data_IF_238397446645
#
_entry.id   IF_238397446645
#
_cell.length_a   1.000
_cell.length_b   1.000
_cell.length_c   1.000
_cell.angle_alpha   90.00
_cell.angle_beta   90.00
_cell.angle_gamma   90.00
#
_symmetry.space_group_name_H-M   'P 1'
#
loop_
_entity.id
_entity.type
_entity.pdbx_description
1 polymer ?
#
# COMPACT_ATOMS: atom_id res chain seq x y z
N UNK A 1 -14.35 -1.11 5.10
CA UNK A 1 -13.85 -2.26 4.94
C UNK A 1 -13.35 -2.49 6.68
N UNK A 2 -14.23 -3.21 7.37
CA UNK A 2 -13.83 -3.42 8.95
C UNK A 2 -12.09 -4.00 8.96
N UNK A 3 -11.92 -5.39 7.69
CA UNK A 3 -11.15 -6.03 8.17
C UNK A 3 -9.37 -4.46 7.78
N UNK A 4 -9.64 -4.12 6.89
CA UNK A 4 -8.93 -2.88 6.74
C UNK A 4 -8.48 -2.05 7.78
N UNK A 5 -9.28 -1.55 8.87
CA UNK A 5 -9.55 -1.10 9.76
C UNK A 5 -8.91 -1.62 10.47
N UNK A 6 -9.02 -2.97 11.17
CA UNK A 6 -8.08 -3.46 12.04
C UNK A 6 -6.68 -3.70 11.66
N UNK A 7 -6.10 -4.00 10.37
CA UNK A 7 -5.14 -4.13 9.85
C UNK A 7 -4.24 -3.02 10.23
N UNK A 8 -4.53 -1.78 9.77
CA UNK A 8 -4.12 -0.67 10.18
C UNK A 8 -4.13 -0.34 11.56
N UNK A 9 -5.00 -0.93 12.44
CA UNK A 9 -4.73 0.05 13.67
C UNK A 9 -3.73 -1.42 14.26
N UNK A 10 -3.70 -2.50 14.00
CA UNK A 10 -3.09 -3.42 14.85
C UNK A 10 -1.53 -3.70 14.50
N UNK A 11 -1.12 -3.19 13.23
CA UNK A 11 0.05 -3.80 12.13
C UNK A 11 0.41 -2.33 11.94
N UNK A 12 -0.08 -1.76 10.69
CA UNK A 12 0.65 -1.27 10.13
C UNK A 12 0.63 0.81 11.16
N UNK A 13 -0.25 1.04 12.14
CA UNK A 13 -0.05 2.15 12.51
C UNK A 13 1.44 2.00 13.57
N UNK A 14 0.79 0.47 14.15
CA UNK A 14 2.34 0.45 15.02
C UNK A 14 3.89 0.96 14.39
N UNK A 15 3.63 -0.02 13.36
CA UNK A 15 5.19 -0.24 12.37
C UNK A 15 5.57 1.53 12.29
N UNK A 16 4.63 2.04 11.14
CA UNK A 16 4.64 3.39 10.91
C UNK A 16 5.31 4.14 12.13
N UNK A 17 4.90 4.33 13.68
CA UNK A 17 5.05 4.93 14.58
C UNK A 17 6.34 4.30 15.17
N UNK A 18 7.07 3.02 14.66
CA UNK A 18 8.21 2.48 15.52
C UNK A 18 9.34 3.45 15.45
N UNK A 19 10.11 4.04 16.25
CA UNK A 19 11.53 4.49 15.94
C UNK A 19 12.41 3.69 15.14
N UNK A 20 12.32 2.16 15.16
CA UNK A 20 13.09 1.88 13.96
C UNK A 20 13.01 1.40 13.26
N UNK A 21 11.54 1.67 13.06
CA UNK A 21 11.05 1.69 11.62
C UNK A 21 10.49 2.42 10.87
N UNK A 22 10.39 3.36 11.29
CA UNK A 22 9.58 4.68 10.81
C UNK A 22 10.14 4.74 9.71
N UNK A 23 11.47 5.24 9.59
CA UNK A 23 12.63 5.85 8.53
C UNK A 23 12.92 5.14 7.74
N UNK A 24 12.43 3.48 7.62
CA UNK A 24 13.09 3.00 6.78
C UNK A 24 12.10 1.98 5.75
N UNK A 25 10.67 2.15 6.40
CA UNK A 25 9.37 1.73 5.62
C UNK A 25 8.28 2.90 5.78
N UNK A 26 8.30 2.85 3.87
CA UNK A 26 6.87 3.80 3.52
C UNK A 26 5.60 2.87 3.61
N UNK A 27 4.53 3.52 3.87
CA UNK A 27 3.24 3.17 4.23
C UNK A 27 2.52 3.25 3.45
N UNK A 28 1.87 3.13 2.24
CA UNK A 28 1.06 4.03 1.17
C UNK A 28 -0.51 2.92 1.28
N UNK A 29 -1.16 3.58 1.65
CA UNK A 29 -2.58 2.88 1.77
C UNK A 29 -3.38 3.40 0.07
N UNK A 30 -3.46 1.76 -0.62
CA UNK A 30 -4.49 2.34 -1.68
C UNK A 30 -5.79 1.51 -1.32
N UNK A 31 -7.18 2.42 -2.20
CA UNK A 31 -8.29 2.23 -1.86
C UNK A 31 -8.38 1.80 -3.08
N UNK A 32 -8.71 0.53 -3.10
CA UNK A 32 -9.23 -0.21 -4.58
C UNK A 32 -10.66 0.22 -5.56
N UNK A 33 -10.98 1.14 -4.76
CA UNK A 33 -12.77 1.42 -5.31
C UNK A 33 -12.06 2.91 -5.84
N UNK A 34 -11.56 3.56 -5.47
CA UNK A 34 -11.24 5.22 -5.83
C UNK A 34 -10.61 5.36 -6.97
N UNK A 35 -10.98 6.30 -7.77
CA UNK A 35 -10.45 6.88 -8.71
C UNK A 35 -9.71 8.11 -8.91
N UNK A 36 -8.83 8.14 -7.30
CA UNK A 36 -8.10 9.29 -7.60
C UNK A 36 -6.95 9.00 -7.44
N UNK A 37 -5.90 10.14 -8.09
CA UNK A 37 -4.87 9.94 -8.95
C UNK A 37 -3.78 9.55 -8.28
N UNK A 38 -2.58 8.82 -8.84
CA UNK A 38 -1.63 8.53 -7.71
C UNK A 38 -0.62 8.42 -9.05
N UNK A 39 1.08 8.33 -8.44
CA UNK A 39 2.25 7.87 -9.30
C UNK A 39 2.71 6.48 -9.24
N UNK A 40 2.65 5.31 -9.88
CA UNK A 40 3.18 4.26 -9.92
C UNK A 40 4.34 4.14 -9.56
N UNK A 41 5.76 3.31 -9.24
CA UNK A 41 6.66 3.64 -9.15
C UNK A 41 7.77 3.88 -10.31
N UNK A 42 7.00 3.71 -11.59
CA UNK A 42 7.83 4.43 -12.34
C UNK A 42 7.45 5.94 -13.20
N UNK A 43 6.56 6.39 -11.84
CA UNK A 43 6.53 7.89 -12.12
C UNK A 43 5.42 8.30 -13.29
N UNK A 44 4.36 6.84 -13.72
CA UNK A 44 3.67 7.23 -14.65
C UNK A 44 2.01 7.30 -13.89
N UNK A 45 1.38 8.78 -14.61
CA UNK A 45 0.06 8.87 -13.76
C UNK A 45 -0.60 7.51 -13.85
N UNK A 46 -1.34 7.11 -12.76
CA UNK A 46 -2.80 6.38 -12.45
C UNK A 46 -3.83 6.41 -11.21
N UNK A 47 -4.08 5.91 -11.05
CA UNK A 47 -5.31 5.83 -10.03
C UNK A 47 -5.35 4.38 -9.17
N UNK A 48 -5.81 4.87 -7.98
CA UNK A 48 -5.53 3.45 -6.64
C UNK A 48 -6.75 2.32 -7.58
N UNK A 49 -7.41 2.49 -8.18
CA UNK A 49 -8.12 1.60 -8.49
C UNK A 49 -7.65 0.67 -9.51
N UNK A 50 -6.96 1.64 -10.46
CA UNK A 50 -5.94 0.80 -11.83
C UNK A 50 -4.52 0.46 -11.42
N UNK A 51 -4.09 0.90 -10.33
CA UNK A 51 -2.69 0.79 -9.80
C UNK A 51 -2.79 -1.07 -9.08
N UNK A 52 -4.14 -0.80 -8.49
CA UNK A 52 -4.54 -2.09 -7.38
C UNK A 52 -4.71 -3.56 -8.39
N UNK A 53 -5.67 -3.15 -9.40
CA UNK A 53 -5.92 -3.77 -10.32
C UNK A 53 -4.88 -4.54 -10.62
N UNK A 54 -3.76 -3.59 -11.28
CA UNK A 54 -2.34 -4.09 -12.11
C UNK A 54 -1.37 -5.04 -11.13
N UNK A 55 -1.38 -4.67 -10.09
CA UNK A 55 -0.72 -5.86 -8.88
C UNK A 55 -1.73 -6.92 -8.29
N UNK A 56 -2.30 -6.90 -9.56
CA UNK A 56 -3.79 -8.86 -9.26
C UNK A 56 -4.51 -8.37 -7.53
N UNK A 57 -4.64 -7.41 -7.23
CA UNK A 57 -5.41 -6.89 -5.43
C UNK A 57 -6.89 -7.67 -6.17
N UNK A 58 -7.65 -8.53 -5.38
CA UNK A 58 -8.88 -8.99 -5.49
C UNK A 58 -9.35 -9.49 -4.53
N UNK A 59 -8.89 -8.77 -2.63
CA UNK A 59 -9.45 -9.04 -1.76
C UNK A 59 -8.69 -7.99 -1.14
N UNK A 60 -9.05 -7.60 -0.03
CA UNK A 60 -8.86 -6.21 0.77
C UNK A 60 -9.02 -6.74 2.14
N UNK A 61 -7.98 -6.93 3.04
CA UNK A 61 -6.86 -6.24 2.95
C UNK A 61 -5.94 -6.97 2.32
N UNK A 62 -5.03 -6.17 1.34
CA UNK A 62 -3.90 -7.38 0.87
C UNK A 62 -2.45 -6.33 0.98
N UNK A 63 -1.50 -6.74 2.00
CA UNK A 63 -0.38 -6.50 1.96
C UNK A 63 0.71 -6.61 0.51
N UNK A 64 1.34 -5.70 0.46
CA UNK A 64 2.50 -6.39 -0.65
C UNK A 64 3.77 -5.48 -0.05
N UNK A 65 4.95 -5.49 -0.17
CA UNK A 65 5.77 -5.35 0.40
C UNK A 65 6.94 -4.91 -1.20
N UNK A 66 7.42 -3.75 -1.45
CA UNK A 66 8.37 -3.60 -2.24
C UNK A 66 9.67 -3.41 -2.12
N UNK A 67 10.62 -3.51 -2.73
CA UNK A 67 12.12 -3.14 -2.68
C UNK A 67 12.04 -1.89 -3.09
N UNK A 68 13.61 -1.17 -2.86
CA UNK A 68 13.86 -0.16 -3.42
C UNK A 68 13.30 0.08 -4.88
N UNK A 69 13.80 -0.45 -5.70
CA UNK A 69 13.58 -0.55 -7.35
C UNK A 69 11.80 -0.81 -7.83
N UNK A 70 11.15 -0.86 -6.25
CA UNK A 70 9.40 -0.60 -6.91
C UNK A 70 9.84 -2.32 -7.39
N UNK A 71 9.68 -2.99 -6.76
CA UNK A 71 9.14 -4.43 -7.31
C UNK A 71 8.94 -5.19 -6.38
N UNK A 72 8.01 -6.04 -5.96
CA UNK A 72 7.01 -6.97 -5.08
C UNK A 72 8.08 -7.77 -4.34
N UNK A 73 8.36 -7.44 -3.34
CA UNK A 73 10.10 -8.68 -2.60
C UNK A 73 8.99 -9.49 -1.43
N UNK A 74 7.51 -9.53 -1.42
CA UNK A 74 6.93 -10.05 -0.59
C UNK A 74 5.60 -9.86 -0.81
#
# INVERSE_FOLDING_TARGET
CPYCAVARRDHLLPLQNDPQWRHRVRILEIETDRSTRLRDFAGAATTHRAFARSLGVRRVPTLIVFDAEGRPAA
#
